data_IF_047806884303
#
_entry.id   IF_047806884303
#
_cell.length_a   1.000
_cell.length_b   1.000
_cell.length_c   1.000
_cell.angle_alpha   90.00
_cell.angle_beta   90.00
_cell.angle_gamma   90.00
#
_symmetry.space_group_name_H-M   'P 1'
#
loop_
_entity.id
_entity.type
_entity.pdbx_description
1 polymer ?
#
# COMPACT_ATOMS: atom_id res chain seq x y z
N UNK A 1 -11.43 -4.26 9.44
CA UNK A 1 -9.69 -3.98 9.08
C UNK A 1 -9.65 -2.24 8.52
N UNK A 2 -9.50 -1.54 9.93
CA UNK A 2 -9.61 0.27 9.94
C UNK A 2 -8.11 0.10 8.84
N UNK A 3 -8.32 0.57 7.69
CA UNK A 3 -6.92 1.03 7.04
C UNK A 3 -6.28 2.49 7.56
N UNK A 4 -5.62 2.46 8.36
CA UNK A 4 -5.12 3.89 9.07
C UNK A 4 -5.05 5.00 7.81
N UNK A 5 -4.24 4.83 7.18
CA UNK A 5 -4.34 5.71 5.52
C UNK A 5 -5.02 5.87 4.54
N UNK A 6 -6.33 5.55 4.94
CA UNK A 6 -7.17 5.70 4.03
C UNK A 6 -7.54 7.33 3.40
N UNK A 7 -7.32 7.48 2.15
CA UNK A 7 -7.86 8.82 1.38
C UNK A 7 -8.99 9.55 1.70
N UNK A 8 -9.93 8.35 2.01
CA UNK A 8 -11.19 9.02 2.07
C UNK A 8 -12.11 8.14 2.93
N UNK A 9 -12.89 8.41 4.19
CA UNK A 9 -14.05 7.97 5.16
C UNK A 9 -15.12 8.07 3.96
N UNK A 10 -15.19 6.44 4.48
CA UNK A 10 -16.62 5.87 3.76
C UNK A 10 -18.22 5.62 4.26
N UNK A 11 -18.78 6.05 4.11
CA UNK A 11 -19.97 5.75 5.20
C UNK A 11 -20.98 4.90 3.88
N UNK A 12 -21.43 3.69 4.93
CA UNK A 12 -21.87 2.49 3.94
C UNK A 12 -20.97 1.31 3.67
N UNK A 13 -21.49 0.05 2.53
CA UNK A 13 -20.96 -0.60 2.42
C UNK A 13 -20.40 -0.79 1.08
N UNK A 14 -18.90 -0.34 1.10
CA UNK A 14 -18.09 -0.31 -0.31
C UNK A 14 -17.95 -1.81 -0.49
N UNK A 15 -17.88 -2.92 -0.37
CA UNK A 15 -17.29 -3.79 -0.13
C UNK A 15 -16.17 -4.45 0.55
N UNK A 16 -15.93 -5.54 0.86
CA UNK A 16 -14.77 -5.80 1.92
C UNK A 16 -13.37 -6.53 0.75
N UNK A 17 -12.61 -6.77 1.70
CA UNK A 17 -11.12 -7.64 0.93
C UNK A 17 -11.31 -9.13 0.64
N UNK A 18 -12.42 -9.34 1.39
CA UNK A 18 -12.90 -10.96 1.47
C UNK A 18 -13.79 -10.87 0.59
N UNK A 19 -14.20 -10.09 -0.43
CA UNK A 19 -14.66 -10.69 -1.75
C UNK A 19 -16.53 -10.22 -1.44
N UNK A 20 -16.72 -9.33 -0.46
CA UNK A 20 -18.42 -8.70 -0.13
C UNK A 20 -18.58 -7.78 -1.41
N UNK A 21 -19.61 -7.63 -1.94
CA UNK A 21 -19.94 -6.97 -3.22
C UNK A 21 -20.10 -5.43 -2.54
N UNK A 22 -20.23 -4.61 -2.96
CA UNK A 22 -20.69 -2.83 -2.74
C UNK A 22 -22.48 -2.68 -2.94
N UNK A 23 -22.66 -2.01 -1.71
CA UNK A 23 -23.92 -1.47 -2.14
C UNK A 23 -24.15 -0.58 -3.23
N UNK A 24 -25.12 -0.41 -3.37
CA UNK A 24 -25.75 0.29 -4.80
C UNK A 24 -25.14 1.92 -4.12
N UNK A 25 -24.61 3.01 -4.81
CA UNK A 25 -24.20 4.03 -4.95
C UNK A 25 -25.02 5.06 -4.16
N UNK A 26 -26.15 4.72 -5.01
CA UNK A 26 -27.50 5.71 -3.24
C UNK A 26 -27.03 5.64 -2.14
N UNK A 27 -26.37 4.69 -1.65
CA UNK A 27 -26.60 4.16 -0.18
C UNK A 27 -24.58 4.72 0.60
N UNK A 28 -24.21 4.84 -0.60
CA UNK A 28 -22.52 5.34 -0.08
C UNK A 28 -22.29 6.38 -0.22
N UNK A 29 -21.58 7.01 0.45
CA UNK A 29 -20.90 8.24 0.76
C UNK A 29 -19.44 8.31 1.23
N UNK A 30 -18.63 9.27 0.34
CA UNK A 30 -17.47 9.18 0.54
C UNK A 30 -16.68 10.42 1.00
N UNK A 31 -15.93 10.97 2.13
CA UNK A 31 -15.34 11.93 2.45
C UNK A 31 -14.08 12.27 2.07
N UNK A 32 -13.07 13.31 1.83
CA UNK A 32 -11.97 12.79 2.56
C UNK A 32 -11.12 13.20 3.73
N UNK A 33 -10.48 12.75 4.06
CA UNK A 33 -10.38 12.68 5.77
C UNK A 33 -9.13 13.85 5.85
N UNK A 34 -9.05 14.05 6.85
CA UNK A 34 -8.37 14.86 7.48
C UNK A 34 -6.79 14.95 7.26
N UNK A 35 -6.57 13.74 7.09
CA UNK A 35 -4.83 13.01 7.06
C UNK A 35 -4.49 13.17 5.10
N UNK A 36 -5.63 13.19 4.58
CA UNK A 36 -5.56 13.28 2.79
C UNK A 36 -5.42 14.97 2.48
N UNK A 37 -6.12 15.62 3.36
CA UNK A 37 -5.88 16.99 2.87
C UNK A 37 -4.72 17.93 3.43
N UNK A 38 -4.23 17.16 4.60
CA UNK A 38 -2.64 17.65 5.10
C UNK A 38 -1.41 16.88 4.10
N UNK A 39 -1.50 15.47 3.96
CA UNK A 39 -0.39 14.66 3.77
C UNK A 39 -0.34 14.99 2.20
N UNK A 40 -1.56 15.13 1.21
CA UNK A 40 -1.61 15.04 0.13
C UNK A 40 -1.70 16.05 -0.83
N UNK A 41 -2.86 17.32 -0.05
CA UNK A 41 -3.38 18.20 -0.74
C UNK A 41 -2.85 19.52 -0.53
N UNK A 42 -2.05 19.62 0.77
CA UNK A 42 -1.71 20.53 1.38
C UNK A 42 -0.90 21.62 0.77
N UNK A 43 -0.09 21.52 -0.38
CA UNK A 43 1.00 22.08 -1.67
C UNK A 43 0.63 21.86 -2.47
N UNK A 44 -0.68 21.74 -2.85
CA UNK A 44 -1.58 21.93 -4.27
C UNK A 44 -1.41 23.19 -5.07
N UNK A 45 -1.47 24.21 -4.17
CA UNK A 45 -1.59 26.02 -4.48
C UNK A 45 -0.13 26.43 -4.25
N UNK A 46 1.01 25.92 -3.66
CA UNK A 46 2.15 26.50 -4.17
C UNK A 46 3.30 26.17 -4.86
N UNK A 47 2.39 26.09 -6.28
CA UNK A 47 3.53 26.29 -7.32
C UNK A 47 4.49 24.93 -7.44
N UNK A 48 4.55 23.78 -7.07
CA UNK A 48 5.63 22.79 -7.11
C UNK A 48 5.12 21.96 -7.73
N UNK A 49 4.21 22.02 -8.21
CA UNK A 49 4.02 21.11 -9.75
C UNK A 49 3.04 21.30 -11.33
N UNK A 50 3.55 20.82 -11.65
CA UNK A 50 2.65 20.84 -12.82
C UNK A 50 1.71 20.48 -13.34
N UNK A 51 0.55 21.63 -13.84
CA UNK A 51 -0.54 21.27 -13.98
C UNK A 51 -1.13 21.33 -15.79
N UNK A 52 -1.93 20.05 -16.07
CA UNK A 52 -2.37 20.06 -17.17
C UNK A 52 -3.79 20.35 -17.95
N UNK A 53 -4.19 20.27 -18.60
CA UNK A 53 -5.80 20.51 -19.07
C UNK A 53 -6.52 19.27 -18.77
N UNK A 54 -7.33 19.19 -18.42
CA UNK A 54 -8.55 18.09 -17.96
C UNK A 54 -9.06 17.35 -19.37
N UNK A 55 -9.81 16.49 -19.61
CA UNK A 55 -10.46 15.54 -20.20
C UNK A 55 -10.95 16.22 -21.36
N UNK A 56 -12.05 17.35 -20.49
CA UNK A 56 -12.31 18.24 -21.88
C UNK A 56 -11.98 19.71 -22.25
N UNK A 57 -10.68 19.94 -21.35
CA UNK A 57 -10.20 20.97 -21.47
C UNK A 57 -10.53 22.37 -20.81
N UNK A 58 -11.55 21.79 -19.85
CA UNK A 58 -12.43 23.09 -19.16
C UNK A 58 -11.93 23.78 -18.26
N UNK A 59 -10.95 23.05 -17.38
CA UNK A 59 -10.07 23.07 -15.93
C UNK A 59 -8.73 22.40 -16.20
N UNK A 60 -7.91 22.71 -15.29
CA UNK A 60 -6.42 22.90 -14.92
C UNK A 60 -6.59 21.19 -14.08
N UNK A 61 -6.02 20.22 -13.85
CA UNK A 61 -5.92 19.28 -12.89
C UNK A 61 -4.27 19.19 -12.88
N UNK A 62 -3.87 18.81 -11.67
CA UNK A 62 -2.26 18.28 -11.45
C UNK A 62 -1.89 16.97 -11.85
N UNK A 63 -0.63 17.02 -12.65
CA UNK A 63 -0.01 16.46 -13.41
C UNK A 63 0.27 15.59 -12.52
N UNK A 64 0.55 15.57 -11.20
CA UNK A 64 1.15 14.35 -10.50
C UNK A 64 0.70 15.01 -8.81
N UNK A 65 -0.28 14.29 -8.01
CA UNK A 65 0.01 14.79 -6.35
C UNK A 65 1.31 15.51 -5.99
N UNK A 66 1.32 16.80 -5.17
CA UNK A 66 2.29 16.77 -4.38
C UNK A 66 2.39 15.90 -3.20
N UNK A 67 2.59 14.65 -2.73
CA UNK A 67 2.39 13.85 -1.92
C UNK A 67 3.42 14.53 -0.70
N UNK A 68 3.03 14.29 0.22
CA UNK A 68 4.75 14.53 1.79
C UNK A 68 4.87 13.07 2.15
N UNK A 69 4.41 11.81 1.15
CA UNK A 69 4.64 10.56 2.03
C UNK A 69 4.54 10.13 0.76
N UNK A 70 5.31 8.74 0.94
CA UNK A 70 5.81 7.63 -0.50
C UNK A 70 4.51 6.72 -0.33
N UNK A 71 3.59 7.07 -0.83
CA UNK A 71 2.24 6.29 -0.72
C UNK A 71 2.07 4.95 -1.92
N UNK A 72 3.00 5.18 -2.69
CA UNK A 72 2.98 4.56 -3.47
C UNK A 72 3.57 2.51 -2.76
N UNK A 73 4.32 3.22 -1.71
CA UNK A 73 5.03 2.11 -0.75
C UNK A 73 4.41 1.21 0.13
N UNK A 74 3.66 2.41 0.95
CA UNK A 74 2.76 1.86 2.01
C UNK A 74 1.62 1.66 1.43
N UNK A 75 0.54 1.52 0.79
CA UNK A 75 -0.65 1.52 -0.10
C UNK A 75 -0.13 0.12 -1.14
N UNK A 76 1.34 0.55 -1.39
CA UNK A 76 1.14 -0.36 -2.45
C UNK A 76 -0.03 -0.01 -3.93
N UNK A 77 -0.01 -0.94 -4.96
CA UNK A 77 -0.53 -0.31 -6.49
C UNK A 77 -0.88 -1.32 -6.99
N UNK A 78 -2.02 -1.66 -7.40
CA UNK A 78 -2.47 -3.00 -8.39
C UNK A 78 -2.99 -2.27 -9.69
N UNK A 79 -3.14 -3.13 -11.24
CA UNK A 79 -3.33 -2.24 -12.14
C UNK A 79 -3.12 -3.36 -13.03
N UNK A 80 -4.14 -3.21 -14.52
CA UNK A 80 -4.39 -3.99 -15.13
C UNK A 80 -4.36 -3.12 -16.58
N UNK A 81 -3.17 -3.09 -17.60
CA UNK A 81 -3.66 -2.81 -18.47
C UNK A 81 -2.74 -3.04 -19.88
N UNK A 82 -2.65 -3.12 -20.85
CA UNK A 82 -3.16 -3.50 -22.19
C UNK A 82 -1.74 -3.83 -22.32
N UNK A 83 -1.03 -5.14 -22.18
CA UNK A 83 0.38 -5.09 -22.27
C UNK A 83 1.14 -5.35 -21.13
N UNK A 84 0.61 -4.88 -20.34
CA UNK A 84 1.47 -4.82 -18.94
C UNK A 84 0.30 -4.70 -17.42
N UNK A 85 0.68 -5.32 -16.45
CA UNK A 85 -0.41 -5.32 -15.30
C UNK A 85 1.43 -4.93 -14.35
N UNK A 86 0.67 -4.08 -12.93
CA UNK A 86 1.30 -3.64 -11.88
C UNK A 86 0.46 -4.30 -10.33
N UNK A 87 1.50 -5.00 -9.62
CA UNK A 87 1.01 -5.88 -8.13
C UNK A 87 2.62 -5.56 -7.41
N UNK A 88 2.32 -4.04 -6.90
CA UNK A 88 3.32 -3.44 -5.72
C UNK A 88 2.36 -3.94 -4.14
N UNK A 89 3.39 -4.45 -3.83
CA UNK A 89 2.61 -4.78 -2.50
C UNK A 89 2.60 -3.39 -1.49
N UNK A 90 1.96 -4.03 -0.43
CA UNK A 90 2.19 -2.27 0.79
C UNK A 90 3.93 -2.32 1.54
N UNK A 91 3.93 -1.28 2.48
CA UNK A 91 4.87 -1.61 2.71
C UNK A 91 4.79 -1.16 4.06
N UNK A 92 5.50 -1.65 5.30
CA UNK A 92 5.25 -0.73 6.68
C UNK A 92 5.92 0.60 6.50
N UNK A 93 5.27 1.59 6.94
CA UNK A 93 4.90 3.05 6.92
C UNK A 93 6.30 3.50 7.63
N UNK A 94 6.29 2.87 9.13
CA UNK A 94 7.64 3.41 10.06
C UNK A 94 9.16 2.93 8.97
N UNK A 95 9.01 1.95 8.71
CA UNK A 95 10.29 1.70 7.64
C UNK A 95 10.34 2.16 6.82
N UNK A 96 9.52 2.61 5.84
CA UNK A 96 9.33 3.70 4.64
C UNK A 96 9.77 5.07 5.30
N UNK A 97 9.17 5.50 6.14
CA UNK A 97 10.30 6.66 6.43
C UNK A 97 11.33 6.87 7.21
N UNK A 98 12.11 5.85 7.73
CA UNK A 98 13.10 5.44 8.32
C UNK A 98 13.87 5.44 6.55
N UNK A 99 13.84 4.92 5.75
CA UNK A 99 14.37 4.63 4.15
C UNK A 99 14.37 6.40 3.67
N UNK A 100 13.26 6.88 3.84
CA UNK A 100 13.05 8.52 3.53
C UNK A 100 14.54 9.26 4.39
N UNK A 101 13.93 9.08 5.39
CA UNK A 101 15.44 9.98 5.92
C UNK A 101 16.89 9.87 5.79
N UNK A 102 16.48 8.04 5.70
CA UNK A 102 18.38 7.82 5.19
C UNK A 102 18.73 8.44 3.94
N UNK A 103 17.98 8.37 2.92
CA UNK A 103 18.30 9.13 1.52
C UNK A 103 18.14 10.58 1.60
N UNK A 104 17.39 11.24 2.66
CA UNK A 104 17.52 12.72 2.62
C UNK A 104 18.59 12.93 3.28
N UNK A 105 19.33 12.23 3.80
CA UNK A 105 20.39 12.47 4.28
C UNK A 105 21.92 12.22 3.54
N UNK A 106 21.56 11.40 2.57
CA UNK A 106 23.04 11.23 0.99
C UNK A 106 22.06 10.97 0.40
N UNK A 107 21.40 10.98 -0.73
CA UNK A 107 20.73 10.74 -1.95
C UNK A 107 21.46 9.67 -2.69
N UNK A 108 22.92 9.77 -2.93
CA UNK A 108 23.56 8.44 -3.60
C UNK A 108 23.26 7.18 -2.37
N UNK A 109 22.18 7.06 -1.85
CA UNK A 109 22.04 5.84 -1.37
C UNK A 109 21.65 4.82 -2.42
N UNK A 110 22.06 3.47 -2.40
CA UNK A 110 22.08 2.26 -3.19
C UNK A 110 20.56 1.44 -2.40
N UNK A 111 19.93 0.77 -3.67
CA UNK A 111 18.68 -0.31 -3.21
C UNK A 111 19.18 -0.80 -1.30
N UNK A 112 20.60 -1.15 -2.27
CA UNK A 112 20.86 -2.27 -1.27
C UNK A 112 21.26 -1.69 0.41
N UNK A 113 21.27 -0.49 0.22
CA UNK A 113 21.37 0.20 1.97
C UNK A 113 19.63 0.75 2.56
N UNK A 114 19.01 1.09 1.50
CA UNK A 114 17.79 1.20 1.73
C UNK A 114 16.98 0.19 2.35
N UNK A 115 17.50 -0.85 1.71
CA UNK A 115 16.62 -2.40 2.23
C UNK A 115 17.28 -2.95 3.81
N UNK A 116 18.03 -2.12 4.59
CA UNK A 116 18.46 -2.24 5.48
C UNK A 116 17.32 -1.53 6.61
N UNK A 117 16.86 -0.67 6.32
CA UNK A 117 15.45 0.10 6.35
C UNK A 117 14.19 -0.69 6.07
N UNK A 118 14.26 -0.77 4.98
CA UNK A 118 12.99 -1.78 4.13
C UNK A 118 13.07 -3.24 4.36
N UNK A 119 12.70 -3.81 5.06
CA UNK A 119 12.87 -5.27 4.88
C UNK A 119 12.44 -6.11 3.97
N UNK A 120 11.22 -5.57 3.66
CA UNK A 120 10.81 -6.19 2.79
C UNK A 120 8.97 -6.35 2.81
N UNK A 121 8.04 -6.57 2.04
CA UNK A 121 6.70 -6.41 2.45
C UNK A 121 5.94 -6.40 3.45
N UNK A 122 4.83 -5.35 3.42
CA UNK A 122 4.15 -5.75 4.95
C UNK A 122 3.13 -6.00 4.18
N UNK A 123 2.53 -7.11 4.79
CA UNK A 123 1.30 -7.80 4.03
C UNK A 123 -0.14 -7.65 5.12
N UNK A 124 -1.12 -6.34 5.33
CA UNK A 124 -1.93 -6.82 5.73
C UNK A 124 -2.29 -7.96 6.67
N UNK A 125 -2.75 -9.01 5.72
CA UNK A 125 -3.21 -10.46 6.02
C UNK A 125 -1.83 -10.72 6.95
N UNK A 126 -0.57 -10.66 7.22
CA UNK A 126 0.26 -11.04 7.83
C UNK A 126 0.89 -12.06 6.87
N UNK A 127 2.31 -12.87 7.36
CA UNK A 127 2.63 -13.97 6.60
C UNK A 127 4.28 -13.95 6.62
N UNK A 128 4.72 -15.19 6.28
CA UNK A 128 5.89 -15.02 6.37
C UNK A 128 6.51 -15.04 4.83
N UNK A 129 7.36 -14.05 4.05
CA UNK A 129 8.02 -14.20 3.00
C UNK A 129 9.08 -15.53 2.94
N UNK A 130 9.30 -16.09 2.23
CA UNK A 130 10.03 -17.81 2.45
C UNK A 130 11.63 -17.35 1.09
N UNK A 131 10.76 -16.12 0.22
CA UNK A 131 12.23 -16.12 -0.95
C UNK A 131 12.77 -14.68 -0.32
N UNK A 132 13.46 -14.46 0.74
CA UNK A 132 13.67 -12.90 1.02
C UNK A 132 15.19 -12.98 -0.04
N UNK A 133 15.80 -13.65 -0.43
CA UNK A 133 17.11 -13.63 -1.08
C UNK A 133 16.67 -12.89 -2.37
N UNK A 134 15.81 -13.48 -2.89
CA UNK A 134 15.25 -12.50 -4.24
C UNK A 134 14.94 -11.23 -4.15
N UNK A 135 14.41 -10.19 -2.97
CA UNK A 135 13.88 -9.18 -3.29
C UNK A 135 15.25 -8.21 -3.34
N UNK A 136 16.00 -8.48 -3.33
CA UNK A 136 17.36 -7.24 -3.14
C UNK A 136 17.00 -7.22 -4.93
N UNK A 137 16.72 -8.48 -5.68
CA UNK A 137 16.88 -8.71 -7.25
C UNK A 137 15.37 -7.93 -7.55
N UNK A 138 14.54 -8.08 -7.02
CA UNK A 138 13.31 -7.64 -7.32
C UNK A 138 12.88 -6.21 -7.00
N UNK A 139 13.07 -5.32 -6.43
CA UNK A 139 12.97 -4.03 -5.83
C UNK A 139 14.49 -3.52 -7.03
N UNK A 140 15.60 -4.07 -7.42
CA UNK A 140 16.46 -3.12 -8.03
C UNK A 140 15.80 -3.35 -9.41
N UNK A 141 15.19 -4.55 -10.17
CA UNK A 141 14.26 -4.58 -11.23
C UNK A 141 13.04 -4.03 -11.38
N UNK A 142 12.43 -3.96 -10.49
CA UNK A 142 10.79 -4.20 -10.28
C UNK A 142 10.15 -5.04 -10.51
N UNK A 143 11.02 -6.64 -10.98
CA UNK A 143 9.90 -7.50 -11.70
C UNK A 143 10.57 -9.25 -10.60
N UNK A 144 9.46 -9.94 -10.24
CA UNK A 144 10.02 -10.88 -9.78
C UNK A 144 8.51 -11.64 -8.95
N UNK A 145 8.99 -12.51 -8.49
CA UNK A 145 7.46 -13.33 -7.46
C UNK A 145 7.92 -13.46 -6.18
N UNK A 146 7.36 -13.06 -5.36
CA UNK A 146 7.38 -13.10 -4.01
C UNK A 146 6.85 -14.20 -3.38
N UNK A 147 6.91 -15.60 -2.67
CA UNK A 147 6.42 -16.68 -2.00
C UNK A 147 6.16 -15.90 -0.51
N UNK A 148 5.27 -16.46 -0.20
CA UNK A 148 4.57 -16.30 1.01
C UNK A 148 4.01 -17.43 1.92
N UNK A 149 3.83 -17.26 2.65
CA UNK A 149 4.19 -18.69 3.55
C UNK A 149 2.77 -18.14 4.78
N UNK A 150 1.80 -19.19 4.87
CA UNK A 150 0.67 -18.88 6.07
C UNK A 150 1.11 -19.34 7.41
N UNK A 151 1.45 -18.72 8.62
CA UNK A 151 1.66 -18.51 9.94
C UNK A 151 0.56 -19.97 10.29
N UNK A 152 0.53 -21.54 10.78
CA UNK A 152 -0.10 -21.40 11.38
C UNK A 152 -0.06 -21.89 13.24
N UNK A 153 -0.95 -21.30 13.94
CA UNK A 153 -1.08 -21.53 15.09
C UNK A 153 -1.75 -22.52 15.64
N UNK A 154 -1.05 -23.47 16.51
CA UNK A 154 -2.20 -24.73 17.17
C UNK A 154 -2.02 -23.83 18.89
N UNK A 155 -3.58 -23.92 18.81
CA UNK A 155 -4.29 -23.63 20.06
C UNK A 155 -4.59 -24.74 20.65
N UNK A 156 -4.16 -25.19 22.24
CA UNK A 156 -5.14 -26.21 22.84
C UNK A 156 -6.36 -25.77 23.85
N UNK A 157 -7.58 -25.81 23.25
CA UNK A 157 -8.76 -25.92 23.79
C UNK A 157 -8.92 -26.58 24.83
N UNK A 158 -10.14 -26.40 25.81
CA UNK A 158 -10.25 -27.12 26.93
C UNK A 158 -11.06 -28.16 26.37
N UNK A 159 -10.35 -29.77 26.84
CA UNK A 159 -10.85 -30.75 26.80
C UNK A 159 -10.12 -31.61 25.74
N UNK A 160 -8.87 -31.57 25.53
CA UNK A 160 -8.10 -32.16 24.56
C UNK A 160 -8.03 -32.10 23.43
N UNK A 161 -8.68 -30.97 22.99
CA UNK A 161 -9.18 -30.93 21.29
C UNK A 161 -8.11 -29.59 21.18
N UNK A 162 -7.07 -29.89 19.98
CA UNK A 162 -6.19 -28.82 19.33
C UNK A 162 -7.09 -27.97 18.23
N UNK A 163 -7.25 -26.75 18.07
CA UNK A 163 -7.60 -25.74 17.10
C UNK A 163 -6.01 -25.31 16.72
N UNK A 164 -6.60 -25.36 14.95
CA UNK A 164 -5.51 -24.69 13.78
C UNK A 164 -6.21 -23.31 13.61
N UNK A 165 -5.10 -22.52 14.73
CA UNK A 165 -5.54 -20.81 14.25
C UNK A 165 -4.63 -20.82 12.59
N UNK A 166 -5.13 -20.25 11.41
CA UNK A 166 -4.74 -19.96 10.52
C UNK A 166 -4.82 -18.29 10.29
N UNK A 167 -3.61 -18.01 10.02
CA UNK A 167 -3.52 -16.53 10.37
C UNK A 167 -3.99 -16.36 8.40
N UNK A 168 -5.28 -15.84 8.18
CA UNK A 168 -5.65 -15.97 6.83
C UNK A 168 -4.79 -15.13 5.84
N UNK A 169 -4.46 -15.36 4.57
CA UNK A 169 -4.02 -14.93 3.47
C UNK A 169 -5.25 -15.06 2.34
N UNK A 170 -5.59 -13.92 1.75
CA UNK A 170 -6.10 -13.47 0.77
C UNK A 170 -5.04 -12.93 0.07
N UNK A 171 -4.30 -14.10 -1.02
CA UNK A 171 -3.64 -13.48 -2.38
C UNK A 171 -5.26 -13.26 -3.31
N UNK A 172 -5.28 -12.04 -3.86
CA UNK A 172 -5.51 -11.74 -5.20
C UNK A 172 -4.46 -11.68 -6.01
#
# INVERSE_FOLDING_TARGET
FKREWCWWTDIGNFGSIEGDGAAAMRYTEARLTKFTQEAYLADLDKDIIDFGPNFDETEKEPLVLPVRVPNLLVNGAEGIAVGMATSIPTHNLGEVIDAVKAYMKNDAVTTKQLMKYIKGPDFPTGGIVVNKDDLPEIYETGQGKIKIRGKVEVEELKGGKNSLSLQRFHIQ
#
